data_IF_327682392493
#
_entry.id   IF_327682392493
#
_cell.length_a   1.000
_cell.length_b   1.000
_cell.length_c   1.000
_cell.angle_alpha   90.00
_cell.angle_beta   90.00
_cell.angle_gamma   90.00
#
_symmetry.space_group_name_H-M   'P 1'
#
loop_
_entity.id
_entity.type
_entity.pdbx_description
1 polymer ?
#
# COMPACT_ATOMS: atom_id res chain seq x y z
N UNK A 1 16.51 13.26 16.72
CA UNK A 1 15.40 13.38 15.61
C UNK A 1 14.44 13.63 16.16
N UNK A 2 13.53 12.44 16.57
CA UNK A 2 12.49 12.36 17.34
C UNK A 2 12.15 12.41 18.80
N UNK A 3 11.30 12.76 19.10
CA UNK A 3 11.33 13.26 20.81
C UNK A 3 10.27 12.26 20.99
N UNK A 4 9.40 11.23 19.96
CA UNK A 4 8.34 9.97 20.62
C UNK A 4 7.01 10.73 20.01
N UNK A 5 6.24 9.63 19.33
CA UNK A 5 5.10 10.15 19.19
C UNK A 5 5.33 11.24 17.31
N UNK A 6 6.73 11.32 17.07
CA UNK A 6 6.73 11.63 15.40
C UNK A 6 6.59 10.77 14.39
N UNK A 7 5.98 11.40 13.34
CA UNK A 7 5.85 10.30 11.77
C UNK A 7 6.94 11.41 11.17
N UNK A 8 7.65 10.51 10.30
CA UNK A 8 9.06 11.01 9.53
C UNK A 8 8.26 10.72 8.26
N UNK A 9 8.76 11.10 7.28
CA UNK A 9 8.57 11.01 5.55
C UNK A 9 9.98 11.48 4.94
N UNK A 10 10.21 10.02 4.28
CA UNK A 10 11.39 10.29 3.61
C UNK A 10 10.67 11.19 2.15
N UNK A 11 11.74 11.82 1.41
CA UNK A 11 11.55 12.60 0.03
C UNK A 11 12.41 11.15 -0.68
N UNK A 12 11.39 10.09 -1.57
CA UNK A 12 11.75 9.44 -2.12
C UNK A 12 12.42 9.74 -3.82
N UNK A 13 12.53 11.19 -3.70
CA UNK A 13 12.56 11.92 -5.15
C UNK A 13 11.77 11.22 -6.05
N UNK A 14 12.01 11.64 -7.83
CA UNK A 14 11.48 10.91 -8.76
C UNK A 14 10.25 9.67 -8.37
N UNK A 15 9.22 9.79 -8.82
CA UNK A 15 8.41 8.14 -9.13
C UNK A 15 9.47 7.36 -10.28
N UNK A 16 9.60 5.84 -10.06
CA UNK A 16 10.12 5.30 -10.97
C UNK A 16 9.43 4.02 -11.36
N UNK A 17 9.41 4.21 -12.47
CA UNK A 17 8.13 2.71 -13.21
C UNK A 17 8.60 1.28 -13.25
N UNK A 18 7.78 0.31 -12.53
CA UNK A 18 7.63 -0.90 -11.75
C UNK A 18 8.57 -1.73 -13.11
N UNK A 19 7.93 -1.23 -14.90
CA UNK A 19 8.99 -1.69 -15.53
C UNK A 19 10.19 -1.79 -15.50
N UNK A 20 11.08 -0.53 -15.50
CA UNK A 20 12.02 -0.02 -15.41
C UNK A 20 12.85 -0.51 -14.59
N UNK A 21 12.08 -0.58 -13.71
CA UNK A 21 13.29 -1.30 -12.24
C UNK A 21 13.23 -2.44 -12.80
N UNK A 22 12.20 -3.89 -13.49
CA UNK A 22 12.08 -4.86 -13.70
C UNK A 22 13.12 -4.99 -15.05
N UNK A 23 13.13 -4.38 -15.98
CA UNK A 23 14.48 -4.68 -16.95
C UNK A 23 16.08 -4.51 -16.81
N UNK A 24 15.94 -3.71 -15.55
CA UNK A 24 17.17 -3.22 -15.11
C UNK A 24 17.58 -4.63 -14.35
N UNK A 25 16.96 -4.72 -13.67
CA UNK A 25 16.74 -6.30 -12.86
C UNK A 25 17.56 -7.39 -13.98
N UNK A 26 16.95 -7.70 -14.41
CA UNK A 26 16.69 -8.68 -15.44
C UNK A 26 18.13 -8.34 -16.21
N UNK A 27 18.63 -7.34 -17.07
CA UNK A 27 19.54 -6.95 -17.28
C UNK A 27 20.97 -7.17 -16.50
N UNK A 28 20.66 -6.96 -14.95
CA UNK A 28 21.79 -6.80 -13.80
C UNK A 28 22.51 -8.31 -13.56
N UNK A 29 20.92 -9.44 -13.94
CA UNK A 29 21.18 -10.50 -13.45
C UNK A 29 21.64 -11.32 -15.20
N UNK A 30 22.02 -10.56 -15.57
CA UNK A 30 23.24 -11.05 -17.04
C UNK A 30 21.98 -12.01 -17.86
N UNK A 31 21.11 -11.60 -17.66
CA UNK A 31 19.47 -12.19 -18.37
C UNK A 31 18.84 -11.46 -19.53
N UNK A 32 18.40 -11.68 -20.95
CA UNK A 32 18.30 -10.80 -21.90
C UNK A 32 15.76 -10.76 -21.51
N UNK A 33 15.35 -10.03 -21.73
CA UNK A 33 14.35 -9.84 -22.21
C UNK A 33 13.24 -10.42 -22.99
N UNK A 34 12.57 -11.15 -23.23
CA UNK A 34 11.77 -11.34 -24.31
C UNK A 34 11.09 -10.47 -24.47
N UNK A 35 10.99 -10.08 -25.79
CA UNK A 35 9.99 -9.13 -26.70
C UNK A 35 10.00 -9.73 -28.02
N UNK A 36 9.24 -9.22 -29.34
CA UNK A 36 9.44 -9.04 -30.16
C UNK A 36 10.45 -9.11 -31.23
N UNK A 37 12.06 -8.18 -30.96
CA UNK A 37 13.04 -8.15 -31.28
C UNK A 37 14.14 -9.36 -30.38
N UNK A 38 13.25 -9.76 -29.35
CA UNK A 38 14.12 -10.91 -29.04
C UNK A 38 13.17 -11.70 -28.03
N UNK A 39 12.51 -12.57 -29.66
CA UNK A 39 11.97 -13.75 -28.90
C UNK A 39 12.15 -14.58 -28.85
N UNK A 40 13.58 -15.18 -28.85
CA UNK A 40 14.78 -16.12 -27.23
C UNK A 40 14.70 -15.43 -26.27
N UNK A 41 14.39 -14.33 -25.67
CA UNK A 41 14.94 -13.83 -24.36
C UNK A 41 14.72 -14.72 -23.52
N UNK A 42 15.19 -14.84 -22.40
CA UNK A 42 15.14 -15.69 -20.90
C UNK A 42 14.08 -15.50 -20.34
N UNK A 43 13.77 -13.93 -19.87
CA UNK A 43 12.17 -13.73 -19.29
C UNK A 43 11.48 -12.86 -19.93
N UNK A 44 9.94 -12.51 -19.60
CA UNK A 44 8.95 -12.32 -20.39
C UNK A 44 8.75 -11.53 -19.23
N UNK A 45 7.77 -9.95 -19.55
CA UNK A 45 7.45 -9.21 -18.50
C UNK A 45 6.22 -9.30 -18.59
N UNK A 46 5.12 -9.65 -17.78
CA UNK A 46 3.93 -9.38 -18.16
C UNK A 46 2.99 -9.00 -17.49
N UNK A 47 2.15 -7.94 -18.00
CA UNK A 47 1.44 -7.22 -17.29
C UNK A 47 -0.33 -8.10 -16.61
N UNK A 48 -0.52 -7.50 -15.50
CA UNK A 48 -1.18 -8.33 -14.92
C UNK A 48 -2.27 -8.41 -14.44
N UNK A 49 -2.34 -6.19 -14.73
CA UNK A 49 -3.21 -5.50 -14.05
C UNK A 49 -3.58 -5.37 -13.01
N UNK A 50 -4.21 -4.49 -12.37
CA UNK A 50 -4.57 -4.22 -10.70
C UNK A 50 -5.49 -5.47 -10.02
N UNK A 51 -4.87 -5.72 -8.79
CA UNK A 51 -5.76 -6.25 -7.87
C UNK A 51 -6.44 -5.21 -7.08
N UNK A 52 -8.32 -6.31 -6.49
CA UNK A 52 -8.80 -5.26 -6.05
C UNK A 52 -8.07 -4.86 -4.87
N UNK A 53 -7.91 -3.76 -4.10
CA UNK A 53 -7.76 -2.81 -3.22
C UNK A 53 -6.05 -2.42 -3.86
N UNK A 54 -5.35 -2.52 -4.49
CA UNK A 54 -4.18 -2.01 -5.18
C UNK A 54 -4.00 -0.48 -5.36
N UNK A 55 -3.34 0.28 -5.27
CA UNK A 55 -3.32 1.53 -5.24
C UNK A 55 -1.94 1.38 -6.86
N UNK A 56 -2.48 2.62 -7.92
CA UNK A 56 -1.99 2.51 -9.03
C UNK A 56 -0.53 3.63 -8.20
N UNK A 57 -0.59 4.15 -7.71
CA UNK A 57 0.18 5.56 -6.96
C UNK A 57 -0.15 5.18 -5.15
N UNK A 58 1.37 5.17 -5.31
CA UNK A 58 1.17 4.84 -3.06
C UNK A 58 1.28 6.97 -2.64
N UNK A 59 0.48 7.03 -1.92
CA UNK A 59 -0.05 8.27 -1.07
C UNK A 59 1.33 8.32 -0.18
N UNK A 60 1.87 9.57 -0.27
CA UNK A 60 3.05 9.21 0.79
C UNK A 60 2.33 10.05 2.27
N UNK A 61 1.24 10.86 2.06
CA UNK A 61 0.46 11.35 3.74
C UNK A 61 -0.60 12.10 3.30
N UNK A 62 -1.14 11.50 4.28
CA UNK A 62 -3.05 12.37 4.10
C UNK A 62 -3.01 13.70 4.92
N UNK A 63 -1.93 14.32 4.54
CA UNK A 63 -2.39 15.65 4.81
C UNK A 63 -1.28 16.38 4.49
N UNK A 64 -1.43 17.77 4.85
CA UNK A 64 -0.33 19.12 3.74
C UNK A 64 0.29 19.72 5.09
N UNK A 65 0.28 19.03 6.32
CA UNK A 65 0.93 19.66 7.11
C UNK A 65 2.28 18.68 7.47
N UNK A 66 3.25 18.91 6.30
CA UNK A 66 4.83 18.40 6.49
C UNK A 66 5.85 19.60 6.74
N UNK A 67 6.22 19.35 7.75
CA UNK A 67 7.40 20.22 7.90
C UNK A 67 8.78 20.18 7.70
N UNK A 68 9.69 20.93 7.43
CA UNK A 68 11.10 20.37 6.71
C UNK A 68 11.85 20.04 8.43
N UNK A 69 12.60 19.21 8.39
CA UNK A 69 13.82 18.98 9.04
C UNK A 69 14.90 19.28 8.74
N UNK A 70 15.82 19.20 9.98
CA UNK A 70 17.24 19.68 9.48
C UNK A 70 18.15 18.73 8.27
N UNK A 71 17.09 17.90 7.95
CA UNK A 71 17.80 16.66 6.98
C UNK A 71 16.75 17.19 5.87
N UNK A 72 18.01 17.22 4.88
CA UNK A 72 17.20 17.72 3.55
C UNK A 72 15.65 16.54 3.02
N UNK A 73 16.02 15.33 3.03
CA UNK A 73 15.43 14.38 3.11
C UNK A 73 14.49 13.68 3.52
N UNK A 74 14.50 14.26 4.55
CA UNK A 74 13.48 13.68 5.91
C UNK A 74 12.84 14.90 6.24
N UNK A 75 11.36 14.82 6.32
CA UNK A 75 10.59 15.68 6.64
C UNK A 75 9.59 14.78 8.14
N UNK A 76 9.20 16.04 8.72
CA UNK A 76 7.96 15.72 10.16
C UNK A 76 6.53 15.63 9.75
N UNK A 77 6.18 14.91 9.51
CA UNK A 77 4.65 14.91 9.21
C UNK A 77 3.57 15.08 10.48
N UNK A 78 2.67 15.67 10.83
CA UNK A 78 1.96 16.02 11.95
C UNK A 78 0.27 15.62 11.34
N UNK A 79 0.31 14.03 11.94
CA UNK A 79 -0.67 13.37 11.47
C UNK A 79 -2.03 13.45 12.61
N UNK A 80 -3.32 13.04 12.24
CA UNK A 80 -4.23 12.71 12.92
C UNK A 80 -4.06 11.48 13.72
N UNK A 81 -4.25 11.42 14.78
CA UNK A 81 -4.08 10.48 15.67
C UNK A 81 -4.83 10.02 16.68
N UNK A 82 -5.68 9.29 17.14
CA UNK A 82 -6.73 9.16 18.09
C UNK A 82 -6.01 8.41 19.64
N UNK A 83 -6.53 9.29 20.79
CA UNK A 83 -5.67 8.62 21.94
C UNK A 83 -5.85 7.29 21.99
N UNK A 84 -4.69 6.26 23.06
CA UNK A 84 -5.06 5.44 22.84
C UNK A 84 -6.24 4.85 24.04
N UNK A 85 -6.94 5.39 24.95
CA UNK A 85 -8.29 5.14 25.45
C UNK A 85 -9.24 4.51 24.59
N UNK A 86 -9.60 6.15 23.34
CA UNK A 86 -10.18 5.75 22.21
C UNK A 86 -9.90 4.22 21.32
N UNK A 87 -8.75 4.04 20.91
CA UNK A 87 -8.18 3.55 19.67
C UNK A 87 -8.38 2.42 20.75
N UNK A 88 -8.14 2.00 22.13
CA UNK A 88 -8.21 0.53 22.11
C UNK A 88 -9.78 0.16 22.63
N UNK A 89 -10.35 0.73 22.78
CA UNK A 89 -12.02 0.57 21.93
C UNK A 89 -12.44 0.43 20.95
N UNK A 90 -11.97 0.75 20.08
CA UNK A 90 -12.12 0.31 18.65
C UNK A 90 -11.12 -0.65 17.92
N UNK A 91 -10.33 -0.92 18.97
CA UNK A 91 -9.32 -2.61 18.46
C UNK A 91 -10.14 -3.64 18.88
N UNK A 92 -10.32 -3.68 20.27
CA UNK A 92 -11.35 -4.21 20.80
C UNK A 92 -12.84 -4.78 19.77
N UNK A 93 -13.39 -4.35 19.36
CA UNK A 93 -14.33 -4.21 18.52
C UNK A 93 -14.28 -4.80 17.21
N UNK A 94 -13.02 -4.58 16.78
CA UNK A 94 -12.46 -4.77 15.48
C UNK A 94 -12.25 -6.06 15.65
N UNK A 95 -11.61 -6.21 16.61
CA UNK A 95 -11.42 -8.07 16.87
C UNK A 95 -12.49 -8.62 17.27
N UNK A 96 -13.61 -8.49 18.00
CA UNK A 96 -14.67 -9.05 17.96
C UNK A 96 -15.74 -9.36 16.34
N UNK A 97 -15.63 -8.23 15.87
CA UNK A 97 -16.15 -8.24 14.53
C UNK A 97 -15.34 -9.25 13.40
N UNK A 98 -14.38 -9.10 13.43
CA UNK A 98 -13.55 -10.07 12.64
C UNK A 98 -13.48 -11.78 13.16
N UNK A 99 -13.90 -12.02 14.66
CA UNK A 99 -14.04 -13.30 15.61
C UNK A 99 -15.28 -13.75 14.54
N UNK A 100 -16.10 -12.74 14.61
CA UNK A 100 -17.91 -13.30 13.45
C UNK A 100 -17.86 -13.42 12.44
N UNK A 101 -16.29 -12.93 11.79
CA UNK A 101 -16.56 -12.55 10.35
C UNK A 101 -17.93 -11.15 9.99
N UNK A 102 -17.80 -10.70 10.87
CA UNK A 102 -18.74 -9.33 10.35
C UNK A 102 -18.31 -8.79 9.33
N UNK A 103 -17.70 -8.89 8.30
CA UNK A 103 -16.89 -7.61 7.65
C UNK A 103 -17.70 -6.83 7.06
N UNK A 104 -18.66 -6.40 7.02
CA UNK A 104 -19.80 -5.09 7.45
C UNK A 104 -19.28 -3.94 8.30
N UNK A 105 -19.14 -4.85 9.35
CA UNK A 105 -18.77 -4.13 10.98
C UNK A 105 -17.23 -3.72 10.03
N UNK A 106 -16.62 -4.93 10.56
CA UNK A 106 -15.14 -4.52 10.31
C UNK A 106 -14.89 -3.23 9.13
N UNK A 107 -15.69 -2.68 7.84
CA UNK A 107 -15.50 -1.95 7.05
C UNK A 107 -16.08 -0.37 7.72
N UNK A 108 -17.03 -0.90 8.62
CA UNK A 108 -17.75 0.50 9.14
C UNK A 108 -16.40 1.16 9.96
N UNK A 109 -16.12 0.23 10.98
CA UNK A 109 -14.89 0.59 11.89
C UNK A 109 -13.89 1.24 11.57
N UNK A 110 -13.45 0.68 10.55
CA UNK A 110 -12.30 1.18 9.74
C UNK A 110 -12.69 2.31 9.12
N UNK A 111 -13.50 2.76 8.35
CA UNK A 111 -14.49 3.80 7.80
C UNK A 111 -14.49 5.43 9.19
N UNK A 112 -14.91 4.75 10.18
CA UNK A 112 -14.93 5.51 11.48
C UNK A 112 -13.61 5.98 12.49
N UNK A 113 -12.55 4.66 11.76
CA UNK A 113 -11.29 5.25 12.87
C UNK A 113 -10.14 5.62 11.74
N UNK A 114 -10.09 5.29 10.17
CA UNK A 114 -9.12 5.79 9.69
C UNK A 114 -9.31 6.96 8.68
N UNK A 115 -8.54 8.22 9.16
CA UNK A 115 -9.04 9.00 8.08
C UNK A 115 -8.54 9.20 7.17
N UNK A 116 -9.61 9.29 5.58
CA UNK A 116 -9.20 9.53 4.45
C UNK A 116 -9.55 7.53 4.11
N UNK A 117 -10.08 7.00 4.45
CA UNK A 117 -10.01 5.68 4.37
C UNK A 117 -11.44 5.55 3.75
N UNK A 118 -11.57 5.70 2.51
CA UNK A 118 -12.64 5.24 1.62
C UNK A 118 -12.55 4.60 0.38
N UNK A 119 -12.80 3.06 1.29
CA UNK A 119 -13.37 1.67 0.20
C UNK A 119 -14.06 2.05 -1.10
N UNK A 120 -13.86 2.09 -2.31
CA UNK A 120 -14.80 1.48 -3.44
C UNK A 120 -15.08 0.60 -3.17
N UNK A 121 -16.35 -0.17 -3.94
CA UNK A 121 -16.62 -1.28 -4.18
C UNK A 121 -17.07 -2.19 -3.23
N UNK A 122 -17.52 -3.54 -3.71
CA UNK A 122 -18.16 -4.69 -2.77
C UNK A 122 -16.85 -5.03 -1.68
N UNK A 123 -17.19 -5.62 -1.08
CA UNK A 123 -16.42 -6.39 -0.02
C UNK A 123 -16.17 -7.73 -0.66
N UNK A 124 -14.61 -8.28 -1.59
CA UNK A 124 -14.40 -9.03 -1.85
C UNK A 124 -13.89 -10.08 -1.50
N UNK A 125 -14.09 -11.00 -1.62
CA UNK A 125 -13.14 -12.45 -0.89
C UNK A 125 -12.36 -12.97 -2.13
N UNK A 126 -11.16 -12.54 -2.37
CA UNK A 126 -9.44 -12.25 -2.87
C UNK A 126 -9.03 -14.33 -2.89
N UNK A 127 -9.31 -14.88 -1.90
CA UNK A 127 -9.15 -15.98 -1.73
C UNK A 127 -10.03 -16.90 -2.29
N UNK A 128 -11.18 -16.83 -2.59
CA UNK A 128 -12.06 -17.11 -2.61
C UNK A 128 -12.25 -16.87 -4.19
N UNK A 129 -11.91 -16.13 -4.83
CA UNK A 129 -11.69 -15.82 -6.38
C UNK A 129 -10.60 -16.56 -6.74
N UNK A 130 -9.54 -16.01 -6.43
CA UNK A 130 -8.14 -16.91 -6.49
C UNK A 130 -8.32 -18.19 -6.96
N UNK A 131 -9.07 -19.13 -5.97
CA UNK A 131 -9.37 -20.83 -6.24
C UNK A 131 -10.23 -21.04 -7.38
N UNK A 132 -10.91 -19.97 -7.90
CA UNK A 132 -12.07 -20.47 -9.19
C UNK A 132 -10.99 -20.17 -10.29
N UNK A 133 -10.27 -19.73 -9.94
CA UNK A 133 -9.23 -19.12 -11.19
C UNK A 133 -8.10 -19.70 -11.57
N UNK A 134 -8.12 -20.88 -10.40
CA UNK A 134 -6.82 -22.05 -10.74
C UNK A 134 -7.30 -23.05 -11.19
N UNK A 135 -6.56 -23.55 -12.87
CA UNK A 135 -7.05 -24.63 -12.92
C UNK A 135 -6.54 -26.00 -12.84
#
# INVERSE_FOLDING_TARGET
MGLGGDVFVLDMGEPVKIVELAEKMVHLSGLSIRSEQTPHGDIAIEFTGLRPGEKLYEELLIGDNVVATPHSMIMSANEDYLSWEVLKGKLSELLAAVDRDDYSRVRQLLRDTVSGYSPDGEIVDWMYLQRRFEP
#
